data_IF_145632196966
#
_entry.id   IF_145632196966
#
_cell.length_a   1.000
_cell.length_b   1.000
_cell.length_c   1.000
_cell.angle_alpha   90.00
_cell.angle_beta   90.00
_cell.angle_gamma   90.00
#
_symmetry.space_group_name_H-M   'P 1'
#
loop_
_entity.id
_entity.type
_entity.pdbx_description
1 polymer ?
#
# COMPACT_ATOMS: atom_id res chain seq x y z
N UNK A 1 4.39 48.91 49.08
CA UNK A 1 3.43 47.60 49.09
C UNK A 1 3.01 46.80 48.43
N UNK A 2 4.24 45.87 47.70
CA UNK A 2 3.62 45.34 46.46
C UNK A 2 3.06 43.97 46.67
N UNK A 3 1.84 44.13 45.90
CA UNK A 3 0.88 42.57 45.64
C UNK A 3 1.25 41.61 44.71
N UNK A 4 2.15 40.52 45.21
CA UNK A 4 2.62 39.59 44.42
C UNK A 4 1.41 38.55 43.88
N UNK A 5 0.81 39.22 42.50
CA UNK A 5 -0.38 38.16 42.25
C UNK A 5 0.16 36.72 41.45
N UNK A 6 0.24 35.22 42.21
CA UNK A 6 0.65 34.43 41.14
C UNK A 6 -0.64 33.45 40.53
N UNK A 7 0.26 34.32 39.32
CA UNK A 7 -1.20 33.60 38.06
C UNK A 7 -0.25 31.64 38.07
N UNK A 8 -0.60 30.91 38.16
CA UNK A 8 -0.58 29.36 38.18
C UNK A 8 -1.16 28.74 37.01
N UNK A 9 0.04 28.92 36.27
CA UNK A 9 -0.25 28.52 34.39
C UNK A 9 -0.83 27.07 34.42
N UNK A 10 -1.49 26.34 34.12
CA UNK A 10 -1.86 24.93 34.11
C UNK A 10 -1.66 24.75 32.83
N UNK A 11 -0.69 24.27 32.48
CA UNK A 11 -0.22 23.46 31.24
C UNK A 11 -0.80 22.23 30.89
N UNK A 12 -2.11 22.06 29.57
CA UNK A 12 -2.68 21.79 28.85
C UNK A 12 -1.88 20.65 28.42
N UNK A 13 -1.38 19.30 28.48
CA UNK A 13 -1.14 18.45 28.17
C UNK A 13 -1.35 17.70 26.73
N UNK A 14 -1.90 18.37 25.37
CA UNK A 14 -2.40 18.28 24.46
C UNK A 14 -1.70 17.26 23.84
N UNK A 15 -2.36 15.23 24.51
CA UNK A 15 -1.53 13.86 23.67
C UNK A 15 -2.42 14.08 22.15
N UNK A 16 -1.68 14.00 21.58
CA UNK A 16 -2.26 13.99 20.03
C UNK A 16 -1.67 12.78 20.13
N UNK A 17 -3.06 11.52 19.67
CA UNK A 17 -2.79 10.51 19.65
C UNK A 17 -3.12 10.54 17.94
N UNK A 18 -1.71 10.18 17.39
CA UNK A 18 -2.02 9.96 16.65
C UNK A 18 -2.46 8.46 15.65
N UNK A 19 -3.17 9.06 14.78
CA UNK A 19 -4.33 7.48 13.81
C UNK A 19 -3.02 6.78 13.23
N UNK A 20 -3.26 5.35 13.14
CA UNK A 20 -2.39 4.68 12.00
C UNK A 20 -3.12 5.26 10.99
N UNK A 21 -2.64 5.74 9.96
CA UNK A 21 -3.11 6.13 8.31
C UNK A 21 -3.55 5.12 8.05
N UNK A 22 -4.22 4.76 7.43
CA UNK A 22 -4.90 3.88 6.74
C UNK A 22 -4.11 4.20 5.05
N UNK A 23 -3.10 2.83 4.65
CA UNK A 23 -3.07 2.60 3.32
C UNK A 23 -2.69 2.52 2.34
N UNK A 24 -4.50 2.02 2.03
CA UNK A 24 -5.61 2.22 0.95
C UNK A 24 -6.16 3.21 0.67
N UNK A 25 -5.98 4.55 1.64
CA UNK A 25 -6.24 5.96 1.50
C UNK A 25 -5.31 6.84 1.89
N UNK A 26 -4.13 6.31 1.58
CA UNK A 26 -2.88 7.10 1.85
C UNK A 26 -2.19 7.90 0.48
N UNK A 27 -2.21 9.36 0.43
CA UNK A 27 -2.57 10.27 -1.37
C UNK A 27 -1.23 9.57 -1.93
N UNK A 28 -0.33 9.58 -1.71
CA UNK A 28 1.00 8.96 -2.35
C UNK A 28 1.27 7.27 -3.10
N UNK A 29 0.17 6.74 -1.87
CA UNK A 29 -0.26 5.47 -2.54
C UNK A 29 -1.38 5.13 -3.40
N UNK A 30 -2.26 6.53 -3.57
CA UNK A 30 -3.52 6.48 -4.24
C UNK A 30 -2.76 7.03 -5.90
N UNK A 31 -1.83 7.83 -5.58
CA UNK A 31 -0.90 8.23 -6.82
C UNK A 31 -0.24 7.25 -7.59
N UNK A 32 0.38 6.37 -6.80
CA UNK A 32 1.37 5.16 -7.22
C UNK A 32 0.42 4.49 -7.95
N UNK A 33 -0.77 4.24 -7.04
CA UNK A 33 -2.06 2.66 -7.73
C UNK A 33 -2.12 3.53 -8.74
N UNK A 34 -2.82 4.71 -9.22
CA UNK A 34 -3.10 5.16 -10.79
C UNK A 34 -1.72 4.95 -11.47
N UNK A 35 -0.80 5.14 -11.38
CA UNK A 35 0.41 4.60 -12.38
C UNK A 35 0.40 3.45 -12.88
N UNK A 36 0.57 2.53 -11.49
CA UNK A 36 0.48 1.19 -11.82
C UNK A 36 -0.55 0.92 -12.60
N UNK A 37 -1.87 1.19 -12.65
CA UNK A 37 -2.94 1.13 -13.17
C UNK A 37 -2.98 1.32 -15.34
N UNK A 38 -1.96 2.11 -15.26
CA UNK A 38 -1.49 2.19 -16.65
C UNK A 38 -0.75 1.38 -17.29
N UNK A 39 0.02 1.05 -16.45
CA UNK A 39 0.96 -0.48 -17.11
C UNK A 39 0.16 -1.52 -17.77
N UNK A 40 0.85 -1.81 -19.18
CA UNK A 40 -0.29 -2.33 -20.05
C UNK A 40 0.15 -4.03 -19.59
N UNK A 41 0.47 -4.07 -18.79
CA UNK A 41 -0.24 -5.69 -18.53
C UNK A 41 -0.77 -6.08 -17.14
N UNK A 42 -1.22 -4.37 -16.46
CA UNK A 42 -2.29 -4.91 -15.44
C UNK A 42 -3.91 -4.59 -16.09
N UNK A 43 -4.21 -5.42 -15.21
CA UNK A 43 -5.70 -5.98 -15.60
C UNK A 43 -6.85 -5.24 -14.41
N UNK A 44 -5.91 -5.85 -13.27
CA UNK A 44 -6.38 -5.10 -11.78
C UNK A 44 -5.41 -4.50 -10.96
N UNK A 45 -6.00 -3.39 -10.40
CA UNK A 45 -5.01 -3.04 -8.85
C UNK A 45 -5.40 -2.75 -8.15
N UNK A 46 -5.29 -2.83 -6.61
CA UNK A 46 -5.89 -2.51 -5.81
C UNK A 46 -4.73 -2.67 -4.43
N UNK A 47 -5.05 -1.69 -3.52
CA UNK A 47 -3.45 -1.16 -2.15
C UNK A 47 -4.72 -1.83 -0.80
N UNK A 48 -4.64 -3.01 0.02
CA UNK A 48 -4.84 -3.41 1.15
C UNK A 48 -4.47 -2.19 2.26
N UNK A 49 -5.29 -2.58 3.11
CA UNK A 49 -5.12 -1.96 4.49
C UNK A 49 -4.07 -2.58 5.36
N UNK A 50 -3.72 -3.67 4.62
CA UNK A 50 -2.45 -4.50 4.95
C UNK A 50 -1.44 -3.76 4.56
N UNK A 51 -1.30 -2.70 3.86
CA UNK A 51 -0.19 -2.14 3.24
C UNK A 51 0.38 -3.22 1.81
N UNK A 52 -0.46 -4.16 1.46
CA UNK A 52 -0.24 -5.21 -0.13
C UNK A 52 -0.59 -4.30 -0.96
N UNK A 53 0.10 -4.20 -1.96
CA UNK A 53 -0.68 -4.06 -3.48
C UNK A 53 -0.89 -5.33 -4.12
N UNK A 54 -1.94 -5.46 -4.68
CA UNK A 54 -2.41 -7.22 -5.74
C UNK A 54 -2.62 -6.39 -7.22
N UNK A 55 -1.76 -6.78 -7.83
CA UNK A 55 -1.85 -6.45 -9.20
C UNK A 55 -2.17 -7.85 -10.04
N UNK A 56 -3.31 -7.85 -10.63
CA UNK A 56 -3.95 -8.69 -11.04
C UNK A 56 -3.71 -8.19 -12.69
N UNK A 57 -2.95 -9.53 -13.37
CA UNK A 57 -2.20 -9.81 -14.87
C UNK A 57 -2.97 -11.19 -15.21
N UNK A 58 -2.80 -10.86 -16.97
CA UNK A 58 -3.01 -12.37 -17.74
C UNK A 58 -1.63 -13.28 -17.20
N UNK A 59 -1.89 -14.71 -16.81
CA UNK A 59 -1.28 -15.43 -16.68
C UNK A 59 -0.78 -16.31 -18.07
N UNK A 60 0.47 -15.97 -18.24
CA UNK A 60 1.15 -16.27 -19.60
C UNK A 60 2.42 -17.71 -19.35
N UNK A 61 2.15 -18.01 -17.98
CA UNK A 61 2.94 -19.46 -17.93
C UNK A 61 3.96 -19.04 -17.21
N UNK A 62 4.63 -17.37 -17.44
CA UNK A 62 6.00 -17.40 -17.11
C UNK A 62 5.87 -16.72 -15.29
N UNK A 63 7.01 -16.78 -14.45
CA UNK A 63 7.11 -16.09 -12.66
C UNK A 63 6.75 -14.38 -13.22
N UNK A 64 6.72 -13.80 -12.45
CA UNK A 64 6.67 -12.71 -12.19
C UNK A 64 7.07 -11.76 -11.37
N UNK A 65 8.01 -12.23 -10.51
CA UNK A 65 8.72 -11.92 -9.33
C UNK A 65 9.11 -10.59 -9.54
N UNK A 66 10.02 -10.93 -11.28
CA UNK A 66 10.63 -9.14 -11.67
C UNK A 66 10.00 -8.60 -12.22
N UNK A 67 8.46 -8.54 -12.44
CA UNK A 67 7.12 -7.89 -12.37
C UNK A 67 7.06 -7.02 -11.25
N UNK A 68 6.96 -8.06 -10.30
CA UNK A 68 6.21 -7.31 -8.80
C UNK A 68 8.02 -6.49 -8.41
N UNK A 69 9.19 -6.37 -8.88
CA UNK A 69 10.03 -5.92 -8.38
C UNK A 69 10.19 -4.32 -9.21
N UNK A 70 10.10 -4.79 -10.29
CA UNK A 70 9.74 -3.47 -11.26
C UNK A 70 8.51 -2.21 -10.83
N UNK A 71 7.45 -3.02 -10.32
CA UNK A 71 6.46 -2.77 -9.65
C UNK A 71 6.76 -1.64 -8.38
N UNK A 72 7.86 -2.26 -7.73
CA UNK A 72 8.39 -1.96 -6.32
C UNK A 72 9.04 -0.23 -6.62
N UNK A 73 9.66 -0.20 -7.83
CA UNK A 73 10.19 0.76 -8.38
C UNK A 73 9.19 2.13 -9.08
N UNK A 74 7.45 2.00 -9.34
CA UNK A 74 7.06 2.69 -9.71
C UNK A 74 6.30 3.23 -8.04
N UNK A 75 6.02 2.20 -7.44
CA UNK A 75 5.66 2.62 -6.08
C UNK A 75 6.58 3.42 -5.60
N UNK A 76 8.30 3.19 -5.65
CA UNK A 76 8.92 4.26 -4.92
C UNK A 76 9.23 5.88 -5.58
N UNK A 77 8.91 6.18 -7.05
CA UNK A 77 8.62 7.03 -7.63
C UNK A 77 7.70 8.44 -7.18
N UNK A 78 6.36 7.95 -6.31
CA UNK A 78 5.84 8.09 -5.34
C UNK A 78 5.22 8.60 -4.76
N UNK A 79 6.58 8.48 -3.66
CA UNK A 79 7.25 7.94 -2.13
C UNK A 79 5.92 6.89 -1.56
N UNK A 80 5.17 5.98 -2.17
CA UNK A 80 4.53 5.51 -1.70
C UNK A 80 4.99 4.21 -0.65
N UNK A 81 3.96 4.20 0.53
CA UNK A 81 4.50 3.61 1.74
C UNK A 81 4.05 1.78 1.95
N UNK A 82 3.15 1.17 0.46
CA UNK A 82 3.59 -0.14 0.27
C UNK A 82 4.74 -1.05 0.20
N UNK A 83 4.90 -2.07 1.12
CA UNK A 83 6.22 -2.79 1.59
C UNK A 83 5.84 -3.81 1.25
N UNK A 84 4.67 -4.32 0.24
CA UNK A 84 4.12 -5.83 -0.34
C UNK A 84 3.69 -5.60 -1.75
N UNK A 85 4.54 -6.01 -2.69
CA UNK A 85 3.40 -6.75 -4.28
C UNK A 85 3.08 -8.16 -4.37
N UNK A 86 1.51 -8.48 -4.70
CA UNK A 86 1.37 -9.99 -4.98
C UNK A 86 1.05 -9.32 -6.65
N UNK A 87 1.51 -10.01 -7.28
CA UNK A 87 0.91 -10.47 -8.58
C UNK A 87 0.43 -11.86 -9.08
N UNK A 88 -0.88 -11.52 -9.11
CA UNK A 88 -1.73 -12.37 -9.42
C UNK A 88 -2.28 -12.67 -10.41
N UNK A 89 -3.44 -13.92 -11.11
CA UNK A 89 -3.53 -14.33 -12.17
C UNK A 89 -5.09 -13.71 -12.13
N UNK A 90 -5.10 -13.16 -13.03
CA UNK A 90 -6.74 -11.88 -13.28
C UNK A 90 -7.90 -13.17 -13.35
N UNK A 91 -9.11 -12.66 -12.71
CA UNK A 91 -10.21 -13.48 -12.83
C UNK A 91 -9.98 -15.07 -12.23
N UNK A 92 -9.24 -15.39 -11.27
CA UNK A 92 -8.93 -16.69 -10.11
C UNK A 92 -9.14 -16.31 -8.88
N UNK A 93 -9.62 -15.40 -8.23
CA UNK A 93 -10.04 -15.35 -6.77
C UNK A 93 -10.57 -16.40 -6.49
N UNK A 94 -11.61 -16.98 -7.16
CA UNK A 94 -12.28 -18.38 -7.23
C UNK A 94 -11.84 -20.18 -7.81
N UNK A 95 -10.69 -19.56 -7.74
CA UNK A 95 -10.09 -20.45 -8.49
C UNK A 95 -9.24 -21.71 -7.17
N UNK A 96 -9.31 -23.31 -7.48
CA UNK A 96 -9.12 -24.09 -6.35
C UNK A 96 -7.71 -23.63 -6.27
N UNK A 97 -6.58 -23.72 -6.69
CA UNK A 97 -5.06 -22.69 -6.52
C UNK A 97 -5.15 -21.64 -6.42
N UNK A 98 -6.00 -21.14 -5.50
CA UNK A 98 -5.98 -19.44 -4.87
C UNK A 98 -5.20 -19.49 -3.90
N UNK A 99 -3.64 -18.92 -3.86
CA UNK A 99 -3.19 -18.72 -2.29
C UNK A 99 -3.81 -17.70 -1.61
N UNK A 100 -4.71 -17.21 -2.06
CA UNK A 100 -5.16 -15.77 -0.99
C UNK A 100 -6.67 -15.38 -1.97
N UNK A 101 -6.80 -14.49 -1.22
CA UNK A 101 -8.66 -14.01 -1.14
C UNK A 101 -8.93 -13.63 -2.68
N UNK A 102 -7.43 -12.73 -3.61
CA UNK A 102 -6.99 -12.02 -4.38
C UNK A 102 -7.05 -12.84 -6.09
N UNK A 103 -6.30 -14.34 -5.92
CA UNK A 103 -6.25 -15.55 -6.70
C UNK A 103 -4.55 -16.04 -6.26
N UNK A 104 -4.41 -16.72 -7.69
CA UNK A 104 -3.47 -17.63 -7.83
C UNK A 104 -2.53 -16.33 -7.71
N UNK A 105 -1.17 -16.87 -7.00
CA UNK A 105 -0.05 -15.74 -7.16
C UNK A 105 0.80 -16.31 -8.06
N UNK A 106 1.48 -15.85 -9.06
CA UNK A 106 2.18 -15.84 -9.90
C UNK A 106 3.35 -15.13 -9.58
N UNK A 107 3.69 -14.31 -8.44
CA UNK A 107 4.93 -13.63 -8.19
C UNK A 107 4.52 -12.25 -7.53
N UNK A 108 5.91 -12.05 -6.55
CA UNK A 108 5.75 -11.29 -5.34
C UNK A 108 7.29 -10.54 -5.23
N UNK A 109 7.25 -9.44 -4.72
CA UNK A 109 8.21 -8.72 -4.45
C UNK A 109 8.21 -8.06 -3.08
N UNK A 110 9.12 -7.60 -2.11
CA UNK A 110 9.26 -6.82 -0.88
C UNK A 110 9.52 -5.42 -1.41
N UNK A 111 9.08 -4.11 -1.01
CA UNK A 111 9.80 -3.02 -1.23
C UNK A 111 10.29 -2.53 -0.03
N UNK A 112 11.25 -1.99 -0.49
CA UNK A 112 12.77 -1.16 0.47
C UNK A 112 12.92 0.09 0.03
#
# INVERSE_FOLDING_TARGET
MKNIILATTTALVIFSCGTAENPATNPNNQEALTEVKKEPKIKDAVITEANVLYAAVDDDGTRRDGYAQYLCQVLAEHNSTVNWIKVVKYGSSNDPKADNAYGVLLGEAHCN
#
